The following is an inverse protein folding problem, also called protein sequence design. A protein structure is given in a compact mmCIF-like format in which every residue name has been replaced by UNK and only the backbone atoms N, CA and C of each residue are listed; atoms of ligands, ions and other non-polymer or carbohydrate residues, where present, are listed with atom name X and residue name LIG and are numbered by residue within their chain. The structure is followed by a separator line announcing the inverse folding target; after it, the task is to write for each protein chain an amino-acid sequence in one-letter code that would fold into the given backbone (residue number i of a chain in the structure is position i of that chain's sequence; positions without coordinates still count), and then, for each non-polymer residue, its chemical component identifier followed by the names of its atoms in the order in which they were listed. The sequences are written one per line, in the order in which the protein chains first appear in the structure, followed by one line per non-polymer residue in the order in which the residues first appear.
data_IF_728324375338
#
_entry.id   IF_728324375338
#
_cell.length_a   1.000
_cell.length_b   1.000
_cell.length_c   1.000
_cell.angle_alpha   90.00
_cell.angle_beta   90.00
_cell.angle_gamma   90.00
#
_symmetry.space_group_name_H-M   'P 1'
#
loop_
_entity.id
_entity.type
_entity.pdbx_description
1 polymer ?
#
# COMPACT_ATOMS: atom_id res chain seq x y z
N UNK A 1 -32.00 19.67 1.62
CA UNK A 1 -31.46 20.56 2.73
C UNK A 1 -31.07 19.47 4.00
N UNK A 2 -29.66 19.15 3.85
CA UNK A 2 -29.08 18.20 4.79
C UNK A 2 -29.12 18.92 6.30
N UNK A 3 -29.67 18.36 7.23
CA UNK A 3 -29.29 18.93 8.89
C UNK A 3 -28.80 19.58 8.79
N UNK A 4 -28.54 20.89 9.03
CA UNK A 4 -27.50 22.06 9.44
C UNK A 4 -26.65 21.48 10.93
N UNK A 5 -25.46 21.40 11.12
CA UNK A 5 -24.63 21.33 12.25
C UNK A 5 -25.19 21.98 13.74
N UNK A 6 -26.79 22.36 13.67
CA UNK A 6 -27.05 22.47 15.38
C UNK A 6 -28.44 21.39 15.51
N UNK A 7 -27.83 19.85 15.24
CA UNK A 7 -28.87 19.09 15.47
C UNK A 7 -27.55 18.05 15.89
N UNK A 8 -25.99 18.31 15.51
CA UNK A 8 -25.05 16.59 15.66
C UNK A 8 -24.10 17.46 17.03
N UNK A 9 -24.07 18.45 16.85
CA UNK A 9 -23.01 19.52 18.19
C UNK A 9 -21.47 18.89 17.53
N UNK A 10 -20.41 19.40 18.43
CA UNK A 10 -19.32 18.75 18.54
C UNK A 10 -18.89 17.32 18.21
N UNK A 11 -19.73 17.03 18.63
CA UNK A 11 -19.80 14.87 18.54
C UNK A 11 -19.41 14.66 17.06
N UNK A 12 -20.11 15.41 16.20
CA UNK A 12 -20.08 14.72 14.63
C UNK A 12 -18.41 15.19 14.50
N UNK A 13 -18.11 16.51 14.70
CA UNK A 13 -16.57 16.38 13.90
C UNK A 13 -15.66 15.24 14.98
N UNK A 14 -15.87 15.33 16.04
CA UNK A 14 -15.02 14.77 17.19
C UNK A 14 -15.10 13.05 16.59
N UNK A 15 -16.15 12.55 16.48
CA UNK A 15 -16.60 11.33 15.75
C UNK A 15 -15.68 11.21 14.30
N UNK A 16 -15.46 11.85 13.34
CA UNK A 16 -15.05 12.26 11.96
C UNK A 16 -13.07 12.19 12.05
N UNK A 17 -12.76 12.79 13.24
CA UNK A 17 -11.43 12.83 13.44
C UNK A 17 -10.84 11.86 14.41
N UNK A 18 -12.04 10.91 15.22
CA UNK A 18 -11.49 9.62 15.66
C UNK A 18 -11.49 8.59 14.59
N UNK A 19 -12.50 8.34 13.71
CA UNK A 19 -12.58 7.55 12.44
C UNK A 19 -11.35 7.79 11.87
N UNK A 20 -10.93 9.26 11.56
CA UNK A 20 -9.94 9.71 10.86
C UNK A 20 -8.73 8.79 11.30
N UNK A 21 -8.20 8.97 12.71
CA UNK A 21 -7.18 8.67 13.00
C UNK A 21 -6.97 6.85 12.99
N UNK A 22 -8.07 5.96 13.28
CA UNK A 22 -8.66 5.01 13.27
C UNK A 22 -7.85 4.26 12.13
N UNK A 23 -8.49 4.69 11.00
CA UNK A 23 -8.11 4.71 9.74
C UNK A 23 -6.59 4.96 9.29
N UNK A 24 -6.03 5.91 9.95
CA UNK A 24 -4.59 6.54 9.49
C UNK A 24 -3.82 5.42 10.10
N UNK A 25 -4.52 5.53 11.27
CA UNK A 25 -3.27 3.94 11.96
C UNK A 25 -3.43 2.69 11.28
N UNK A 26 -4.60 2.19 10.79
CA UNK A 26 -4.74 0.86 10.39
C UNK A 26 -3.97 0.89 8.55
N UNK A 27 -4.04 1.88 8.40
CA UNK A 27 -3.38 2.00 6.89
C UNK A 27 -2.14 2.11 7.17
N UNK A 28 -1.52 2.94 7.76
CA UNK A 28 -0.32 2.89 8.37
C UNK A 28 0.82 2.03 8.52
N UNK A 29 0.21 1.36 9.34
CA UNK A 29 1.04 -0.15 9.72
C UNK A 29 0.52 -1.39 8.44
N UNK A 30 -0.39 -1.47 7.80
CA UNK A 30 -0.47 -2.31 6.87
C UNK A 30 0.54 -1.97 5.89
N UNK A 31 0.77 -0.45 5.65
CA UNK A 31 1.82 0.04 4.47
C UNK A 31 3.19 -0.24 4.95
N UNK A 32 3.62 -0.02 5.84
CA UNK A 32 4.76 0.32 6.48
C UNK A 32 5.23 -1.77 6.85
N UNK A 33 4.78 -2.26 7.19
CA UNK A 33 4.84 -3.68 7.70
C UNK A 33 5.02 -4.53 6.39
N UNK A 34 4.03 -4.20 5.33
CA UNK A 34 4.93 -4.77 3.95
C UNK A 34 5.33 -4.44 3.10
N UNK A 35 5.66 -3.16 3.09
CA UNK A 35 6.91 -2.29 2.74
C UNK A 35 7.76 -3.10 2.77
N UNK A 36 8.73 -2.88 4.07
CA UNK A 36 10.02 -4.13 5.11
C UNK A 36 9.65 -5.58 4.68
N UNK A 37 8.78 -6.23 4.83
CA UNK A 37 8.91 -7.34 3.97
C UNK A 37 8.85 -7.54 3.16
N UNK A 38 8.58 -6.58 1.71
CA UNK A 38 8.85 -7.12 0.48
C UNK A 38 10.34 -6.22 0.47
N UNK A 39 11.18 -5.62 1.18
CA UNK A 39 12.63 -5.90 1.02
C UNK A 39 13.37 -6.81 1.98
N UNK A 40 12.90 -7.25 2.95
CA UNK A 40 13.31 -8.25 3.74
C UNK A 40 13.89 -9.56 2.76
N UNK A 41 12.75 -10.24 1.97
CA UNK A 41 12.36 -10.89 0.46
C UNK A 41 13.18 -10.44 -0.63
N UNK A 42 12.95 -9.51 -0.88
CA UNK A 42 13.37 -8.91 -2.26
C UNK A 42 14.59 -9.64 -2.36
N UNK A 43 15.16 -9.98 -3.66
CA UNK A 43 16.60 -10.69 -3.79
C UNK A 43 17.63 -9.17 -4.24
N UNK A 44 18.76 -9.79 -3.08
CA UNK A 44 20.10 -8.63 -3.11
C UNK A 44 20.00 -7.90 -3.84
N UNK A 45 20.38 -8.39 -5.24
CA UNK A 45 20.55 -7.27 -6.49
C UNK A 45 19.36 -6.77 -6.87
N UNK A 46 18.69 -7.13 -6.81
CA UNK A 46 16.91 -6.40 -7.22
C UNK A 46 15.93 -5.19 -6.22
N UNK A 47 16.62 -5.65 -4.78
CA UNK A 47 16.16 -4.44 -3.74
C UNK A 47 15.92 -3.26 -4.48
N UNK A 48 16.94 -2.62 -4.42
CA UNK A 48 16.81 -1.25 -5.26
C UNK A 48 16.00 -0.94 -6.37
N UNK A 49 15.92 -2.19 -7.48
CA UNK A 49 14.83 -1.46 -8.05
C UNK A 49 12.95 -2.13 -7.28
N UNK A 50 13.13 -2.92 -6.66
CA UNK A 50 11.80 -3.32 -5.90
C UNK A 50 11.33 -1.55 -5.37
N UNK A 51 12.47 -0.98 -4.15
CA UNK A 51 12.17 -0.49 -3.34
C UNK A 51 11.91 0.95 -4.11
N UNK A 52 12.44 1.26 -5.40
CA UNK A 52 12.31 2.58 -6.23
C UNK A 52 11.42 1.92 -6.91
N UNK A 53 10.63 1.75 -7.55
CA UNK A 53 9.21 0.73 -7.84
C UNK A 53 7.74 1.39 -6.86
N UNK A 54 8.06 0.93 -4.92
CA UNK A 54 7.36 1.27 -4.14
C UNK A 54 7.05 2.84 -4.13
N UNK A 55 8.10 3.55 -4.24
CA UNK A 55 8.63 4.14 -3.81
C UNK A 55 7.91 5.80 -5.13
N UNK A 56 8.09 4.80 -6.37
CA UNK A 56 7.81 5.75 -7.36
C UNK A 56 6.14 5.80 -7.41
N UNK A 57 5.37 4.37 -7.43
CA UNK A 57 3.85 4.76 -7.12
C UNK A 57 3.34 5.27 -6.74
N UNK A 58 4.13 6.03 -5.56
CA UNK A 58 3.40 7.05 -5.01
C UNK A 58 3.47 8.40 -5.56
N UNK A 59 4.41 8.77 -6.38
CA UNK A 59 4.34 10.02 -7.26
C UNK A 59 3.69 9.57 -8.97
N UNK A 60 3.59 8.74 -9.13
CA UNK A 60 2.68 8.42 -10.41
C UNK A 60 1.47 8.91 -10.01
N UNK A 61 0.93 7.91 -8.66
CA UNK A 61 -0.69 8.94 -8.37
C UNK A 61 -0.53 10.54 -8.23
N UNK A 62 0.17 10.81 -7.29
CA UNK A 62 -0.13 12.27 -6.95
C UNK A 62 0.13 13.22 -8.02
N UNK A 63 1.23 13.02 -8.88
CA UNK A 63 0.87 13.95 -10.36
C UNK A 63 -0.06 14.31 -10.99
N UNK A 64 -0.77 13.21 -11.58
CA UNK A 64 -1.96 14.01 -12.40
C UNK A 64 -2.95 13.85 -10.94
N UNK A 65 -3.13 13.52 -9.72
CA UNK A 65 -4.26 14.27 -8.91
C UNK A 65 -3.87 15.79 -8.91
N UNK A 66 -2.42 16.22 -9.05
CA UNK A 66 -2.35 17.77 -8.52
C UNK A 66 -2.16 18.20 -9.61
N UNK A 67 -2.38 17.72 -10.95
CA UNK A 67 -2.31 18.27 -12.53
C UNK A 67 -3.71 18.25 -12.68
N UNK A 68 -5.20 17.73 -12.02
CA UNK A 68 -6.35 17.84 -11.96
C UNK A 68 -6.75 18.85 -11.44
N UNK A 69 -6.03 19.02 -10.07
CA UNK A 69 -6.83 20.27 -9.06
C UNK A 69 -6.16 21.46 -9.53
N UNK A 70 -5.07 21.38 -10.17
CA UNK A 70 -3.90 22.83 -10.62
C UNK A 70 -5.05 22.95 -12.15
N UNK A 71 -5.55 22.51 -12.98
CA UNK A 71 -6.80 22.74 -13.88
C UNK A 71 -7.58 23.10 -13.74
N UNK A 72 -8.29 22.47 -12.31
CA UNK A 72 -10.00 22.92 -11.78
C UNK A 72 -9.24 24.07 -11.16
N UNK A 73 -8.56 24.58 -10.74
CA UNK A 73 -8.21 25.73 -9.77
C UNK A 73 -7.95 27.00 -11.34
N UNK A 74 -7.79 26.38 -12.31
CA UNK A 74 -7.57 27.87 -13.43
C UNK A 74 -8.65 27.86 -14.30
N UNK A 75 -9.59 26.70 -14.16
CA UNK A 75 -10.86 27.03 -15.18
C UNK A 75 -11.82 27.33 -14.63
N UNK A 76 -12.09 26.81 -12.83
CA UNK A 76 -13.54 27.27 -12.03
C UNK A 76 -12.85 28.48 -11.36
N UNK A 77 -14.37 29.04 -11.23
CA UNK A 77 -14.45 30.03 -9.93
C UNK A 77 -14.39 29.11 -9.00
N UNK A 78 -14.10 30.00 -7.81
CA UNK A 78 -14.67 29.34 -6.27
C UNK A 78 -15.79 29.08 -6.29
N UNK A 79 -16.71 30.07 -6.41
CA UNK A 79 -17.84 29.37 -6.11
C UNK A 79 -18.70 28.64 -7.00
N UNK A 80 -18.12 27.96 -8.54
CA UNK A 80 -18.12 26.76 -9.27
C UNK A 80 -17.73 25.58 -8.68
N UNK A 81 -16.28 25.67 -7.84
CA UNK A 81 -15.90 24.71 -6.98
C UNK A 81 -16.74 24.21 -6.32
N UNK A 82 -17.06 25.59 -5.11
CA UNK A 82 -17.83 24.70 -4.21
C UNK A 82 -19.32 24.74 -4.35
N UNK A 83 -19.77 25.09 -5.48
CA UNK A 83 -21.33 24.51 -6.23
C UNK A 83 -21.46 22.74 -6.59
N UNK A 84 -20.24 22.82 -7.09
CA UNK A 84 -20.92 21.06 -8.03
C UNK A 84 -18.84 20.49 -8.18
N UNK A 85 -18.03 21.72 -8.18
CA UNK A 85 -16.72 21.54 -9.50
C UNK A 85 -16.11 19.83 -7.76
N UNK A 86 -16.51 20.34 -6.89
CA UNK A 86 -15.96 19.88 -5.63
C UNK A 86 -16.21 18.05 -5.53
N UNK A 87 -17.12 17.82 -6.64
CA UNK A 87 -17.40 16.42 -7.10
C UNK A 87 -16.48 15.82 -8.29
N UNK A 88 -15.89 16.56 -9.13
CA UNK A 88 -14.84 15.84 -9.92
C UNK A 88 -13.86 14.96 -9.65
N UNK A 89 -12.80 15.30 -8.68
CA UNK A 89 -11.55 14.53 -8.08
C UNK A 89 -12.73 13.18 -7.45
N UNK A 90 -13.53 13.70 -6.77
CA UNK A 90 -14.03 11.81 -5.97
C UNK A 90 -14.84 11.33 -7.59
N UNK A 91 -15.39 11.32 -7.72
CA UNK A 91 -15.84 10.55 -9.51
C UNK A 91 -14.59 10.03 -9.94
N UNK A 92 -13.52 10.95 -10.39
CA UNK A 92 -12.24 10.07 -10.49
C UNK A 92 -11.43 9.27 -9.94
N UNK A 93 -11.38 9.60 -8.71
CA UNK A 93 -10.95 8.34 -7.87
C UNK A 93 -11.73 7.61 -7.38
N UNK A 94 -13.24 7.44 -7.51
CA UNK A 94 -13.53 5.92 -7.97
C UNK A 94 -13.20 5.15 -9.39
N UNK A 95 -13.34 5.96 -10.42
CA UNK A 95 -12.45 5.45 -11.76
C UNK A 95 -11.39 4.48 -11.56
N UNK A 96 -10.45 5.56 -10.62
CA UNK A 96 -8.83 5.51 -10.72
C UNK A 96 -9.11 3.78 -9.66
N UNK A 97 -9.95 3.96 -8.39
CA UNK A 97 -10.25 2.99 -7.44
C UNK A 97 -10.67 1.33 -8.60
N UNK A 98 -11.66 1.50 -9.40
CA UNK A 98 -12.54 0.07 -10.05
C UNK A 98 -11.13 0.02 -11.03
N UNK A 99 -10.33 0.60 -11.52
CA UNK A 99 -8.99 0.70 -12.36
C UNK A 99 -7.83 -0.44 -11.74
N UNK A 100 -7.51 -0.16 -10.47
CA UNK A 100 -6.60 -0.60 -9.03
C UNK A 100 -6.89 -2.05 -8.96
N UNK A 101 -8.35 -1.99 -8.95
CA UNK A 101 -8.87 -3.35 -8.67
C UNK A 101 -9.08 -4.57 -9.19
N UNK A 102 -9.15 -3.86 -11.05
CA UNK A 102 -8.98 -4.71 -11.92
C UNK A 102 -6.89 -4.81 -12.41
N UNK A 103 -6.45 -3.93 -12.06
CA UNK A 103 -5.09 -4.63 -12.31
C UNK A 103 -4.67 -5.33 -10.98
N UNK A 104 -5.23 -5.24 -9.96
CA UNK A 104 -4.98 -5.79 -8.45
C UNK A 104 -5.16 -7.28 -8.86
N UNK A 105 -6.35 -8.10 -10.02
CA UNK A 105 -7.06 -9.04 -10.36
C UNK A 105 -6.44 -9.71 -11.17
N UNK A 106 -5.28 -8.71 -12.12
CA UNK A 106 -4.51 -9.48 -13.15
C UNK A 106 -2.96 -10.08 -12.47
N UNK A 107 -2.71 -9.16 -11.34
CA UNK A 107 -1.35 -9.21 -11.09
C UNK A 107 -1.27 -10.86 -10.05
N UNK A 108 -2.55 -10.85 -9.25
CA UNK A 108 -2.80 -12.50 -8.81
C UNK A 108 -2.52 -13.76 -9.21
N UNK A 109 -2.56 -13.68 -10.69
CA UNK A 109 -2.69 -14.51 -11.94
C UNK A 109 -0.93 -14.81 -12.48
N UNK A 110 -0.08 -13.91 -12.29
CA UNK A 110 1.10 -13.91 -12.60
C UNK A 110 1.84 -15.21 -12.60
N UNK A 111 2.37 -16.13 -13.01
CA UNK A 111 3.40 -17.32 -12.78
C UNK A 111 3.90 -17.48 -11.53
N UNK A 112 4.56 -16.23 -11.24
CA UNK A 112 5.63 -15.91 -9.87
C UNK A 112 5.02 -15.97 -8.76
N UNK A 113 3.85 -15.91 -8.96
CA UNK A 113 2.92 -15.60 -7.22
C UNK A 113 2.64 -17.17 -7.10
N UNK A 114 2.35 -17.88 -8.25
CA UNK A 114 2.39 -19.59 -7.76
C UNK A 114 3.38 -20.18 -7.25
N UNK A 115 4.65 -19.52 -8.32
CA UNK A 115 5.66 -20.43 -7.47
C UNK A 115 6.30 -20.14 -6.70
N UNK A 116 5.57 -19.02 -5.68
CA UNK A 116 6.06 -18.13 -4.39
C UNK A 116 5.40 -18.80 -3.21
N UNK A 117 3.98 -19.30 -3.31
CA UNK A 117 3.10 -20.37 -2.87
C UNK A 117 3.59 -21.78 -2.61
N UNK A 118 4.66 -22.41 -3.95
CA UNK A 118 4.56 -23.65 -3.66
C UNK A 118 6.41 -23.71 -3.08
N UNK A 119 6.58 -22.76 -2.96
CA UNK A 119 7.82 -23.15 -2.04
C UNK A 119 8.18 -22.57 -0.92
N UNK A 120 7.32 -22.53 0.26
CA UNK A 120 7.32 -22.70 1.57
C UNK A 120 6.75 -23.50 2.25
N UNK A 121 6.83 -24.83 1.53
CA UNK A 121 6.71 -25.90 2.11
C UNK A 121 7.63 -27.01 2.40
N UNK A 122 9.05 -26.86 2.25
CA UNK A 122 9.99 -27.53 2.11
C UNK A 122 11.41 -26.97 2.70
N UNK A 123 11.05 -26.05 4.03
CA UNK A 123 12.12 -25.95 5.07
C UNK A 123 12.40 -26.37 6.53
N UNK A 124 11.81 -27.95 5.96
CA UNK A 124 12.58 -29.01 7.38
C UNK A 124 13.34 -29.99 7.03
N UNK A 125 13.96 -29.63 5.75
CA UNK A 125 15.21 -30.76 6.07
C UNK A 125 16.56 -30.09 5.70
N UNK A 126 16.92 -29.66 6.37
CA UNK A 126 18.35 -29.20 6.21
C UNK A 126 19.35 -28.94 7.57
N UNK A 127 18.63 -29.90 9.02
CA UNK A 127 19.57 -29.45 9.87
C UNK A 127 19.61 -31.09 10.74
N UNK A 128 20.37 -31.72 10.04
CA UNK A 128 21.11 -32.86 10.87
C UNK A 128 22.28 -33.85 10.36
N UNK A 129 23.07 -33.08 9.68
CA UNK A 129 24.76 -34.15 9.34
C UNK A 129 25.79 -33.23 9.25
N UNK A 130 25.94 -31.76 10.50
CA UNK A 130 26.85 -31.72 10.79
C UNK A 130 27.00 -31.68 12.24
N UNK A 131 27.78 -32.79 12.83
CA UNK A 131 28.19 -33.32 14.12
C UNK A 131 28.64 -34.32 14.57
N UNK A 132 29.58 -34.44 13.81
CA UNK A 132 30.72 -36.23 14.60
C UNK A 132 31.31 -36.67 13.38
N UNK A 133 32.98 -35.89 13.59
CA UNK A 133 34.14 -36.52 13.39
C UNK A 133 35.17 -35.52 14.13
N UNK A 134 36.04 -36.43 14.56
CA UNK A 134 37.68 -35.84 14.64
C UNK A 134 37.86 -35.27 15.95
N UNK A 135 37.40 -35.98 17.52
CA UNK A 135 38.49 -36.02 18.21
C UNK A 135 39.53 -36.68 18.72
N UNK A 136 40.58 -36.60 18.36
CA UNK A 136 41.93 -37.57 18.73
C UNK A 136 41.78 -38.23 19.65
N UNK A 137 42.44 -39.60 19.53
CA UNK A 137 43.27 -40.63 20.36
C UNK A 137 44.58 -41.14 19.59
N UNK A 138 45.37 -40.90 20.53
CA UNK A 138 46.44 -41.33 20.83
C UNK A 138 46.99 -42.30 19.97
N UNK A 139 48.65 -42.45 19.94
CA UNK A 139 49.88 -42.77 20.59
C UNK A 139 50.73 -42.21 20.48
N UNK A 140 51.86 -42.24 21.12
CA UNK A 140 52.23 -43.39 21.80
C UNK A 140 53.26 -42.59 23.50
#
# INVERSE_FOLDING_TARGET
MLPTYNQVGVAAPLLLILLRVVQGIGVGGEWSGSAVLVVEYAPEQRRGFFTSLINSGEYIGTLPAAGLFSLMSATMSDETFRSWGWRIPFQLSMVAVVGSLIIRRKVEETPEFQAARTTGSNRRRCGSHYGRSGRASRPS
#
